data_IF_357075632228
#
_entry.id   IF_357075632228
#
_cell.length_a   1.000
_cell.length_b   1.000
_cell.length_c   1.000
_cell.angle_alpha   90.00
_cell.angle_beta   90.00
_cell.angle_gamma   90.00
#
_symmetry.space_group_name_H-M   'P 1'
#
loop_
_entity.id
_entity.type
_entity.pdbx_description
1 polymer ?
#
# COMPACT_ATOMS: atom_id res chain seq x y z
N UNK A 1 -2.97 -1.12 -22.29
CA UNK A 1 -2.49 -0.14 -21.45
C UNK A 1 -2.95 -0.43 -20.32
N UNK A 2 -2.67 -0.94 -18.79
CA UNK A 2 -3.51 -1.12 -18.05
C UNK A 2 -3.72 0.05 -17.22
N UNK A 3 -4.96 0.02 -16.63
CA UNK A 3 -5.50 1.19 -16.14
C UNK A 3 -4.52 1.42 -14.60
N UNK A 4 -4.53 2.40 -13.89
CA UNK A 4 -3.76 2.71 -12.73
C UNK A 4 -5.20 2.94 -12.17
N UNK A 5 -6.51 3.13 -12.42
CA UNK A 5 -7.85 3.18 -11.56
C UNK A 5 -7.58 2.12 -10.19
N UNK A 6 -7.03 0.94 -9.93
CA UNK A 6 -7.06 0.03 -9.33
C UNK A 6 -6.31 0.65 -7.73
N UNK A 7 -5.26 1.75 -8.25
CA UNK A 7 -4.44 2.22 -7.38
C UNK A 7 -5.19 3.69 -6.85
N UNK A 8 -6.07 4.03 -7.57
CA UNK A 8 -6.83 5.76 -7.10
C UNK A 8 -8.23 5.52 -6.77
N UNK A 9 -8.67 4.27 -7.56
CA UNK A 9 -10.53 4.28 -7.13
C UNK A 9 -10.81 2.56 -6.79
N UNK A 10 -10.13 1.90 -5.46
CA UNK A 10 -9.95 0.51 -6.22
C UNK A 10 -12.18 0.20 -5.28
N UNK A 11 -12.17 -0.79 -5.70
CA UNK A 11 -13.79 -0.94 -4.95
C UNK A 11 -13.10 -2.22 -3.83
N UNK A 12 -12.11 -2.84 -3.59
CA UNK A 12 -11.75 -3.59 -2.22
C UNK A 12 -10.25 -3.63 -2.48
N UNK A 13 -9.69 -3.16 -1.40
CA UNK A 13 -8.25 -3.11 -0.88
C UNK A 13 -8.26 -4.56 0.08
N UNK A 14 -6.69 -5.31 0.05
CA UNK A 14 -6.09 -6.07 1.20
C UNK A 14 -5.14 -5.27 1.44
N UNK A 15 -4.84 -5.44 2.98
CA UNK A 15 -3.75 -4.80 3.63
C UNK A 15 -3.17 -6.51 4.45
N UNK A 16 -1.55 -6.41 4.06
CA UNK A 16 -0.98 -7.12 4.10
C UNK A 16 -0.09 -6.74 5.35
N UNK A 17 0.08 -7.12 7.00
CA UNK A 17 0.95 -6.77 7.38
C UNK A 17 0.23 -5.55 8.69
N UNK A 18 -0.91 -6.06 8.62
CA UNK A 18 -2.37 -5.09 9.55
C UNK A 18 -1.53 -5.93 11.41
N UNK A 19 -1.43 -5.05 12.22
CA UNK A 19 -1.36 -5.08 13.56
C UNK A 19 -2.06 -3.88 14.31
N UNK A 20 -2.01 -4.33 15.50
CA UNK A 20 -2.45 -3.22 16.43
C UNK A 20 -1.13 -2.80 17.30
N UNK A 21 0.22 -3.15 17.27
CA UNK A 21 0.54 -2.54 17.53
C UNK A 21 1.33 -1.11 17.40
N UNK A 22 1.00 -0.32 18.77
CA UNK A 22 1.42 1.11 18.74
C UNK A 22 2.93 1.21 18.26
N UNK A 23 2.68 2.68 17.53
CA UNK A 23 3.76 3.06 17.18
C UNK A 23 4.45 2.50 15.66
N UNK A 24 3.87 1.45 15.45
CA UNK A 24 4.30 0.37 14.18
C UNK A 24 3.62 1.03 12.92
N UNK A 25 3.95 1.20 11.60
CA UNK A 25 3.63 1.77 10.18
C UNK A 25 2.50 0.89 9.96
N UNK A 26 2.33 -0.35 10.30
CA UNK A 26 1.31 -1.25 10.11
C UNK A 26 0.03 -1.11 10.61
N UNK A 27 0.05 -0.70 12.05
CA UNK A 27 -1.26 -0.26 12.98
C UNK A 27 -1.67 1.42 12.21
N UNK A 28 -0.64 2.54 11.76
CA UNK A 28 -0.83 3.53 11.27
C UNK A 28 -1.56 3.45 9.99
N UNK A 29 -0.97 2.34 8.89
CA UNK A 29 -2.09 2.20 7.84
C UNK A 29 -3.22 1.26 8.09
N UNK A 30 -3.54 0.42 9.22
CA UNK A 30 -5.00 0.02 9.28
C UNK A 30 -5.87 1.27 10.14
N UNK A 31 -4.92 1.86 10.73
CA UNK A 31 -6.01 3.35 11.15
C UNK A 31 -6.61 4.02 9.94
N UNK A 32 -5.74 4.53 9.23
CA UNK A 32 -5.62 5.39 8.09
C UNK A 32 -6.50 4.56 7.32
N UNK A 33 -6.67 3.18 6.81
CA UNK A 33 -7.69 2.69 5.82
C UNK A 33 -9.16 2.72 6.62
N UNK A 34 -9.04 2.38 7.56
CA UNK A 34 -10.89 2.48 8.52
C UNK A 34 -11.43 3.37 7.73
N UNK A 35 -11.13 4.77 7.08
CA UNK A 35 -11.82 5.61 6.62
C UNK A 35 -12.23 5.11 4.93
N UNK A 36 -11.77 4.13 4.63
CA UNK A 36 -12.16 3.97 2.64
C UNK A 36 -13.61 3.08 2.94
N UNK A 37 -14.55 3.36 2.08
CA UNK A 37 -15.92 3.07 2.12
C UNK A 37 -16.21 1.58 1.09
N UNK A 38 -14.88 1.32 0.68
CA UNK A 38 -15.26 -0.18 0.05
C UNK A 38 -14.49 -1.18 0.68
N UNK A 39 -14.60 -2.85 0.07
CA UNK A 39 -14.37 -3.87 0.79
C UNK A 39 -12.72 -3.28 1.38
N UNK A 40 -12.84 -4.04 2.61
CA UNK A 40 -11.11 -3.82 3.51
C UNK A 40 -10.79 -5.20 4.07
N UNK A 41 -9.91 -5.80 3.57
CA UNK A 41 -9.71 -6.71 4.49
C UNK A 41 -8.02 -7.00 4.83
N UNK A 42 -8.12 -7.46 6.34
CA UNK A 42 -6.83 -7.11 7.18
C UNK A 42 -6.37 -8.72 7.03
N UNK A 43 -4.81 -8.61 6.63
CA UNK A 43 -4.23 -10.03 6.79
C UNK A 43 -2.88 -9.97 7.97
N UNK A 44 -3.06 -10.81 8.60
CA UNK A 44 -1.89 -11.82 9.70
C UNK A 44 -1.94 -12.57 10.22
N UNK A 45 -1.07 -13.26 9.89
CA UNK A 45 -0.73 -15.19 10.12
C UNK A 45 -1.16 -15.08 12.01
N UNK A 46 -0.35 -14.42 12.62
CA UNK A 46 -0.73 -14.30 14.32
C UNK A 46 -1.98 -13.69 15.02
N UNK A 47 -3.15 -13.46 14.18
CA UNK A 47 -3.72 -12.73 14.97
C UNK A 47 -5.24 -12.33 14.28
N UNK A 48 -6.18 -12.73 14.55
CA UNK A 48 -7.98 -13.14 14.62
C UNK A 48 -9.06 -11.63 14.49
N UNK A 49 -8.18 -10.32 15.19
CA UNK A 49 -8.51 -9.39 15.24
C UNK A 49 -7.66 -8.10 15.16
N UNK A 50 -7.73 -6.94 14.61
CA UNK A 50 -6.70 -5.89 14.32
C UNK A 50 -7.79 -4.87 14.89
N UNK A 51 -7.81 -3.88 16.00
CA UNK A 51 -8.44 -2.92 16.01
C UNK A 51 -9.65 -3.07 16.42
N UNK A 52 -10.43 -3.95 16.93
CA UNK A 52 -11.63 -4.44 16.15
C UNK A 52 -12.10 -4.79 15.11
N UNK A 53 -11.35 -5.30 14.25
CA UNK A 53 -11.85 -5.95 12.69
C UNK A 53 -11.37 -7.49 12.80
N UNK A 54 -11.70 -7.92 12.00
CA UNK A 54 -11.77 -9.61 11.97
C UNK A 54 -10.33 -9.28 10.87
N UNK A 55 -9.08 -10.50 11.11
CA UNK A 55 -8.36 -10.21 10.21
C UNK A 55 -8.02 -12.16 9.60
N UNK A 56 -8.17 -11.93 8.78
CA UNK A 56 -7.44 -13.31 7.91
C UNK A 56 -6.56 -13.79 8.17
N UNK A 57 -6.10 -14.46 8.34
CA UNK A 57 -4.64 -15.61 8.59
C UNK A 57 -3.73 -15.32 6.93
N UNK A 58 -4.63 -15.62 5.65
CA UNK A 58 -3.70 -15.37 4.67
C UNK A 58 -4.76 -15.11 3.54
N UNK A 59 -4.27 -14.81 2.33
CA UNK A 59 -4.97 -14.26 1.32
C UNK A 59 -5.64 -15.26 0.80
N UNK A 60 -5.44 -16.60 0.54
CA UNK A 60 -6.65 -17.36 0.15
C UNK A 60 -7.60 -17.88 0.98
N UNK A 61 -8.04 -16.82 2.02
CA UNK A 61 -9.24 -17.07 2.54
C UNK A 61 -9.86 -15.94 2.30
N UNK A 62 -9.43 -14.69 1.79
CA UNK A 62 -10.64 -13.82 0.79
C UNK A 62 -11.55 -14.24 0.00
N UNK A 63 -12.44 -13.80 -0.23
CA UNK A 63 -13.95 -14.78 -0.73
C UNK A 63 -14.44 -13.81 -2.16
N UNK A 64 -13.94 -12.19 -1.52
CA UNK A 64 -14.46 -11.31 -2.33
C UNK A 64 -13.70 -10.56 -3.30
N UNK A 65 -14.12 -9.73 -4.26
CA UNK A 65 -13.01 -8.58 -5.28
C UNK A 65 -12.34 -8.17 -4.47
N UNK A 66 -11.20 -8.02 -4.37
CA UNK A 66 -10.37 -7.39 -4.26
C UNK A 66 -9.19 -6.90 -5.54
N UNK A 67 -8.97 -5.02 -5.87
CA UNK A 67 -8.31 -4.84 -6.56
C UNK A 67 -6.99 -4.71 -6.13
N UNK A 68 -6.71 -4.14 -5.08
CA UNK A 68 -5.70 -3.30 -4.74
C UNK A 68 -4.99 -4.14 -3.29
N UNK A 69 -3.54 -4.12 -3.19
CA UNK A 69 -2.92 -4.87 -2.01
C UNK A 69 -1.86 -3.76 -1.62
N UNK A 70 -2.01 -4.07 -0.64
CA UNK A 70 -1.10 -2.60 0.73
C UNK A 70 -0.30 -3.86 1.73
N UNK A 71 0.73 -3.58 1.38
CA UNK A 71 2.05 -4.69 1.55
C UNK A 71 2.90 -3.79 2.41
N UNK A 72 2.60 -4.02 4.27
CA UNK A 72 4.20 -3.70 5.37
C UNK A 72 4.46 -4.80 5.64
N UNK A 73 5.04 -5.27 5.36
CA UNK A 73 5.60 -6.61 6.00
C UNK A 73 7.50 -7.07 6.27
N UNK A 74 8.19 -7.88 6.35
CA UNK A 74 9.24 -7.71 6.45
C UNK A 74 9.44 -8.16 4.75
N UNK A 75 10.86 -7.53 4.18
CA UNK A 75 11.12 -7.81 3.11
C UNK A 75 10.82 -9.39 2.18
N UNK A 76 11.71 -9.99 2.99
CA UNK A 76 11.44 -11.42 2.77
C UNK A 76 10.60 -12.31 2.63
N UNK A 77 9.43 -11.77 2.75
CA UNK A 77 8.10 -12.41 2.65
C UNK A 77 7.14 -12.02 1.20
N UNK A 78 7.34 -10.61 0.86
CA UNK A 78 7.20 -10.35 -0.17
C UNK A 78 6.75 -11.05 -1.25
N UNK A 79 7.70 -11.88 -2.00
CA UNK A 79 7.99 -12.43 -2.86
C UNK A 79 6.83 -13.31 -2.58
N UNK A 80 6.13 -14.03 -1.64
CA UNK A 80 5.67 -14.80 -1.63
C UNK A 80 4.01 -14.39 -1.27
N UNK A 81 3.92 -13.56 -0.82
CA UNK A 81 2.62 -12.42 -1.47
C UNK A 81 2.68 -11.96 -2.51
N UNK A 82 3.21 -11.71 -3.06
CA UNK A 82 2.85 -11.74 -4.47
C UNK A 82 2.35 -12.50 -5.27
N UNK A 83 2.85 -13.90 -5.13
CA UNK A 83 2.56 -14.80 -5.97
C UNK A 83 0.97 -15.30 -5.23
N UNK A 84 0.88 -14.86 -3.69
CA UNK A 84 -0.96 -15.53 -3.26
C UNK A 84 -1.41 -14.30 -3.92
N UNK A 85 -0.95 -12.94 -4.54
CA UNK A 85 -2.01 -12.05 -4.69
C UNK A 85 -2.25 -12.12 -6.29
N UNK A 86 -1.45 -12.94 -6.91
CA UNK A 86 -1.46 -13.50 -8.52
C UNK A 86 -2.67 -14.37 -8.46
N UNK A 87 -2.28 -15.47 -7.36
CA UNK A 87 -3.10 -16.53 -7.58
C UNK A 87 -4.37 -15.85 -7.59
N UNK A 88 -4.47 -15.03 -6.61
CA UNK A 88 -5.95 -14.64 -6.35
C UNK A 88 -6.72 -13.43 -7.17
N UNK A 89 -5.36 -12.80 -8.47
CA UNK A 89 -5.85 -12.14 -9.57
C UNK A 89 -5.86 -10.87 -8.76
N UNK A 90 -5.26 -10.37 -8.14
CA UNK A 90 -5.07 -9.08 -7.20
C UNK A 90 -4.02 -8.44 -8.22
N UNK A 91 -3.46 -7.51 -9.48
CA UNK A 91 -2.69 -7.19 -10.05
C UNK A 91 -2.74 -5.90 -9.64
N UNK A 92 -2.70 -5.02 -8.73
CA UNK A 92 -2.03 -4.02 -8.76
C UNK A 92 -1.42 -4.21 -6.76
N UNK A 93 -0.44 -4.03 -6.45
CA UNK A 93 0.50 -3.35 -5.05
C UNK A 93 1.22 -2.56 -4.50
N UNK A 94 0.29 -1.83 -3.88
CA UNK A 94 2.21 -1.08 -2.91
C UNK A 94 2.51 -1.87 -2.08
N UNK A 95 3.56 -1.54 -1.97
CA UNK A 95 4.67 -2.38 -1.00
C UNK A 95 5.45 -1.17 -0.59
N UNK A 96 5.15 -0.61 0.37
CA UNK A 96 5.27 0.12 1.46
C UNK A 96 6.68 -0.65 2.41
N UNK A 97 7.07 -1.65 2.69
CA UNK A 97 7.91 -2.47 2.95
C UNK A 97 9.20 -1.87 2.59
N UNK A 98 9.80 -1.72 3.24
CA UNK A 98 11.78 -1.74 2.95
C UNK A 98 12.50 -2.90 2.87
N UNK A 99 13.94 -2.41 2.90
CA UNK A 99 14.93 -3.77 2.39
C UNK A 99 15.06 -4.28 1.43
N UNK A 100 14.90 -3.50 0.63
CA UNK A 100 15.36 -3.84 -0.95
C UNK A 100 16.32 -2.94 -1.76
N UNK A 101 17.05 -2.60 -2.81
CA UNK A 101 17.70 -2.30 -3.59
C UNK A 101 18.43 -0.88 -2.30
N UNK A 102 18.09 -0.53 -1.39
CA UNK A 102 18.51 0.58 -0.62
C UNK A 102 19.24 -0.39 0.47
N UNK A 103 19.05 -1.42 0.93
CA UNK A 103 19.93 -2.37 1.54
C UNK A 103 21.12 -2.98 0.98
N UNK A 104 21.36 -2.62 -0.12
CA UNK A 104 22.92 -3.24 -0.46
C UNK A 104 22.17 -4.57 -1.72
N UNK A 105 23.33 -5.37 -1.70
CA UNK A 105 23.50 -6.44 -2.69
C UNK A 105 22.22 -7.73 -2.84
N UNK A 106 22.08 -8.03 -1.69
CA UNK A 106 20.93 -8.73 -1.13
C UNK A 106 19.42 -8.24 -1.06
N UNK A 107 19.39 -7.49 -1.05
CA UNK A 107 18.31 -6.02 -1.56
C UNK A 107 17.81 -6.05 -3.00
N UNK A 108 18.64 -5.74 -3.75
CA UNK A 108 18.61 -5.75 -5.29
C UNK A 108 18.24 -7.46 -5.98
N UNK A 109 18.94 -8.02 -4.88
CA UNK A 109 18.57 -9.45 -5.47
C UNK A 109 17.34 -9.84 -5.10
N UNK A 110 16.54 -8.90 -4.14
CA UNK A 110 15.14 -9.73 -3.94
C UNK A 110 14.41 -8.56 -4.41
N UNK A 111 14.68 -7.35 -4.79
CA UNK A 111 14.07 -6.51 -5.89
C UNK A 111 13.17 -7.32 -7.41
N UNK A 112 14.83 -7.63 -7.77
CA UNK A 112 14.91 -8.42 -9.08
C UNK A 112 13.94 -9.73 -8.73
N UNK A 113 13.83 -10.52 -7.79
CA UNK A 113 12.44 -11.37 -7.86
C UNK A 113 11.27 -10.43 -7.49
N UNK A 114 10.64 -9.79 -6.93
CA UNK A 114 9.32 -9.43 -6.75
C UNK A 114 9.24 -8.91 -8.41
N UNK A 115 10.11 -8.16 -8.80
CA UNK A 115 9.69 -7.49 -10.06
C UNK A 115 9.69 -8.49 -11.36
N UNK A 116 10.08 -9.74 -11.01
CA UNK A 116 10.31 -10.94 -11.91
C UNK A 116 8.77 -11.73 -11.49
N UNK A 117 8.23 -11.55 -10.00
CA UNK A 117 6.92 -12.62 -10.13
C UNK A 117 5.94 -11.10 -10.53
N UNK A 118 5.99 -10.08 -9.90
CA UNK A 118 5.05 -9.17 -10.67
C UNK A 118 4.59 -9.12 -12.35
N UNK A 119 6.07 -9.27 -12.86
CA UNK A 119 5.97 -9.87 -14.53
C UNK A 119 5.14 -11.11 -15.08
N UNK A 120 5.37 -12.14 -14.38
CA UNK A 120 4.44 -13.30 -14.66
C UNK A 120 3.11 -13.41 -13.89
N UNK A 121 2.98 -12.66 -12.87
CA UNK A 121 1.46 -12.73 -12.96
C UNK A 121 0.72 -11.68 -13.06
N UNK A 122 1.75 -10.29 -13.88
CA UNK A 122 0.66 -9.13 -14.35
C UNK A 122 0.46 -8.12 -13.21
N UNK A 123 1.15 -8.30 -12.24
CA UNK A 123 1.33 -6.96 -11.01
C UNK A 123 1.68 -6.19 -11.33
N UNK A 124 0.92 -4.96 -10.81
CA UNK A 124 1.44 -3.28 -11.15
C UNK A 124 1.88 -3.43 -9.92
N UNK A 125 3.47 -2.73 -9.33
CA UNK A 125 3.91 -2.12 -7.81
C UNK A 125 3.86 -0.96 -8.29
N UNK A 126 3.61 0.06 -7.00
CA UNK A 126 4.36 1.13 -6.76
C UNK A 126 5.05 0.68 -5.41
N UNK A 127 6.31 1.30 -5.17
CA UNK A 127 7.36 1.42 -4.25
C UNK A 127 8.35 0.16 -5.19
N UNK A 128 8.76 -1.09 -4.50
CA UNK A 128 8.68 -0.78 -2.51
C UNK A 128 9.51 0.52 -2.13
N UNK A 129 9.63 0.43 -0.82
CA UNK A 129 10.02 1.79 0.03
C UNK A 129 9.37 3.04 -0.06
N UNK A 130 8.44 2.89 -0.54
CA UNK A 130 7.47 4.26 0.09
C UNK A 130 6.11 4.69 1.24
N UNK A 131 5.68 5.50 0.64
CA UNK A 131 4.98 6.58 1.91
C UNK A 131 3.87 5.35 1.56
N UNK A 132 3.61 5.24 0.11
CA UNK A 132 1.55 4.68 -0.40
C UNK A 132 1.49 5.82 -1.07
N UNK A 133 -0.07 5.50 -1.02
CA UNK A 133 -1.40 6.31 -2.00
C UNK A 133 -2.24 6.93 -1.44
N UNK A 134 -2.23 8.00 -1.38
CA UNK A 134 -3.60 8.79 -1.05
C UNK A 134 -4.65 8.94 -2.59
N UNK A 135 -6.00 8.80 -2.17
CA UNK A 135 -7.05 9.52 -3.53
C UNK A 135 -8.13 9.59 -2.35
N UNK A 136 -8.41 11.09 -2.37
CA UNK A 136 -9.41 11.83 -1.69
C UNK A 136 -10.32 11.78 -2.20
N UNK A 137 -10.77 11.75 -2.93
CA UNK A 137 -11.83 11.24 -3.61
C UNK A 137 -12.88 10.33 -3.47
N UNK A 138 -11.67 8.85 -3.38
CA UNK A 138 -12.23 7.89 -2.63
C UNK A 138 -12.29 7.65 -1.44
N UNK A 139 -11.75 8.40 -0.69
CA UNK A 139 -11.53 8.07 0.73
C UNK A 139 -10.12 7.31 0.90
N UNK A 140 -9.82 7.03 0.10
CA UNK A 140 -8.36 6.18 0.00
C UNK A 140 -7.17 6.65 0.73
N UNK A 141 -6.58 6.26 1.96
CA UNK A 141 -5.18 6.72 2.88
C UNK A 141 -4.65 5.14 3.20
N UNK A 142 -3.94 4.74 1.66
CA UNK A 142 -3.50 3.82 1.67
C UNK A 142 -1.24 3.79 1.72
N UNK A 143 -1.49 4.81 3.34
CA UNK A 143 0.11 5.59 3.54
C UNK A 143 -0.34 4.67 5.34
N UNK A 144 1.25 5.26 5.93
CA UNK A 144 1.36 5.53 7.04
C UNK A 144 1.57 6.99 7.42
N UNK A 145 0.98 7.81 6.36
CA UNK A 145 1.18 9.25 7.19
C UNK A 145 0.15 9.68 7.90
N UNK A 146 -0.05 11.35 8.77
CA UNK A 146 -0.75 11.04 10.34
C UNK A 146 -1.70 11.87 9.61
N UNK A 147 -2.18 12.46 8.48
CA UNK A 147 -3.11 13.25 7.92
C UNK A 147 -3.23 12.86 6.63
N UNK A 148 -4.53 12.88 6.35
CA UNK A 148 -4.86 12.62 4.81
C UNK A 148 -4.94 13.98 4.30
N UNK A 149 -4.60 13.63 2.67
CA UNK A 149 -4.64 14.61 1.70
C UNK A 149 -6.28 15.54 1.57
N UNK A 150 -6.04 16.38 1.44
CA UNK A 150 -7.81 17.57 1.49
C UNK A 150 -8.06 17.15 -0.47
N UNK A 151 -9.22 16.99 -0.78
CA UNK A 151 -9.31 16.88 -1.96
C UNK A 151 -9.03 18.11 -2.75
N UNK A 152 -9.15 18.06 -4.38
CA UNK A 152 -8.37 19.16 -4.65
C UNK A 152 -7.92 18.50 -6.25
N UNK A 153 -7.39 19.37 -7.08
CA UNK A 153 -7.09 19.47 -8.29
C UNK A 153 -5.38 18.96 -8.97
N UNK A 154 -5.01 18.85 -8.11
CA UNK A 154 -3.36 18.60 -7.66
C UNK A 154 -2.52 17.16 -7.63
N UNK A 155 -2.31 16.51 -9.15
CA UNK A 155 -1.66 15.24 -8.65
C UNK A 155 -0.26 15.40 -8.13
N UNK A 156 0.39 14.88 -7.66
CA UNK A 156 1.38 14.79 -6.71
C UNK A 156 1.73 13.45 -6.77
N UNK A 157 3.35 13.49 -7.39
CA UNK A 157 3.64 11.97 -6.95
C UNK A 157 5.61 12.80 -7.05
N UNK A 158 5.83 12.03 -5.85
CA UNK A 158 7.37 11.80 -5.47
C UNK A 158 7.80 10.27 -4.92
N UNK A 159 9.49 10.37 -5.28
CA UNK A 159 10.04 9.21 -4.63
C UNK A 159 10.41 9.72 -3.45
N UNK A 160 10.74 10.69 -2.86
CA UNK A 160 11.32 10.71 -1.74
C UNK A 160 9.55 10.76 -0.51
N UNK A 161 10.06 9.41 0.64
CA UNK A 161 8.81 9.97 1.70
C UNK A 161 8.87 11.03 2.31
N UNK A 162 10.14 11.70 2.47
CA UNK A 162 9.77 12.67 3.49
C UNK A 162 9.84 14.24 2.81
N UNK A 163 9.76 14.36 1.45
CA UNK A 163 9.01 15.16 0.79
C UNK A 163 7.75 14.96 0.80
N UNK A 164 7.31 13.95 -0.02
CA UNK A 164 5.86 13.58 0.57
C UNK A 164 5.47 14.27 1.77
N UNK A 165 5.54 13.82 3.20
CA UNK A 165 5.42 14.39 4.56
C UNK A 165 5.01 15.81 4.43
N UNK A 166 6.27 15.93 4.20
CA UNK A 166 6.06 17.79 4.21
C UNK A 166 5.58 18.80 3.63
N UNK A 167 5.23 17.97 2.21
CA UNK A 167 4.55 19.06 1.19
C UNK A 167 2.62 18.31 1.72
N UNK A 168 2.69 17.15 2.71
CA UNK A 168 1.20 17.08 2.57
C UNK A 168 1.04 17.82 3.76
N UNK A 169 1.43 18.13 4.44
CA UNK A 169 1.91 19.06 5.90
C UNK A 169 1.63 20.39 5.68
N UNK A 170 2.52 21.24 4.67
CA UNK A 170 2.60 22.43 4.00
C UNK A 170 1.22 22.26 3.28
N UNK A 171 0.64 21.54 2.20
CA UNK A 171 -0.16 21.49 1.64
C UNK A 171 -2.08 21.61 2.51
N UNK A 172 -2.08 21.22 3.64
CA UNK A 172 -2.87 21.12 4.50
C UNK A 172 -3.18 22.71 5.27
N UNK A 173 -1.72 22.73 5.44
CA UNK A 173 -1.91 24.39 6.29
C UNK A 173 -2.90 25.65 5.40
N UNK A 174 -2.19 25.08 4.11
CA UNK A 174 -2.69 26.45 3.39
C UNK A 174 -4.29 26.09 2.47
N UNK A 175 -4.51 25.05 2.55
CA UNK A 175 -5.83 25.06 2.04
C UNK A 175 -5.57 23.95 0.76
N UNK A 176 -4.45 23.29 -0.01
CA UNK A 176 -4.52 23.16 -0.52
C UNK A 176 -4.49 21.48 -1.18
N UNK A 177 -5.30 21.45 -1.89
CA UNK A 177 -5.96 20.10 -2.08
C UNK A 177 -5.48 19.17 -3.60
N UNK A 178 -5.72 17.90 -3.61
CA UNK A 178 -4.75 16.58 -4.28
C UNK A 178 -5.79 15.92 -4.98
N UNK A 179 -6.20 15.62 -6.01
CA UNK A 179 -6.82 14.32 -6.54
C UNK A 179 -5.99 13.61 -6.30
N UNK A 180 -4.86 13.09 -6.29
CA UNK A 180 -4.03 11.89 -5.76
C UNK A 180 -2.69 12.17 -5.04
N UNK A 181 -2.29 12.05 -4.04
CA UNK A 181 -0.91 11.90 -3.53
C UNK A 181 -0.30 10.61 -3.33
N UNK A 182 0.72 10.49 -4.29
CA UNK A 182 1.90 9.40 -4.77
C UNK A 182 3.06 9.32 -4.75
N UNK A 183 3.58 8.69 -3.17
CA UNK A 183 5.10 7.91 -3.05
C UNK A 183 5.54 6.89 -3.87
N UNK A 184 6.30 6.95 -4.87
CA UNK A 184 6.79 5.96 -5.61
C UNK A 184 7.83 5.12 -5.03
N UNK A 185 8.28 5.70 -3.59
CA UNK A 185 9.74 5.07 -3.99
C UNK A 185 11.01 4.54 -4.05
N UNK A 186 11.12 3.85 -4.03
CA UNK A 186 12.60 3.60 -4.89
C UNK A 186 12.71 3.22 -6.41
N UNK A 187 11.30 2.93 -6.57
CA UNK A 187 10.94 3.19 -8.63
C UNK A 187 11.31 1.58 -8.76
N UNK A 188 10.33 0.55 -8.77
CA UNK A 188 10.86 -0.52 -9.65
C UNK A 188 10.10 -0.99 -10.67
#
# INVERSE_FOLDING_TARGET
>A
MQSLAPFLHPNGVVFVGATDKEGSVGRAIVENLLGFEGRLFFINPKRKEVLGHPCLQSIEQIDQPVDLAVIAIKAEHVPQTLIDLGKKKIQSAIIISAGFKEAGDEGIELENRILQIAKDYHIRIIGPNCLGVMSPYSNLNATFAKTMALAGGIGFISQSGAMCTSMLDYANDIGVGFSAFISVGSMS
#
